data_IF_905072737057
#
_entry.id   IF_905072737057
#
_cell.length_a   1.000
_cell.length_b   1.000
_cell.length_c   1.000
_cell.angle_alpha   90.00
_cell.angle_beta   90.00
_cell.angle_gamma   90.00
#
_symmetry.space_group_name_H-M   'P 1'
#
loop_
_entity.id
_entity.type
_entity.pdbx_description
1 polymer ?
#
# COMPACT_ATOMS: atom_id res chain seq x y z
N UNK A 1 -17.79 -1.29 -18.38
CA UNK A 1 -17.10 0.22 -18.35
C UNK A 1 -15.37 -0.27 -17.56
N UNK A 2 -14.21 0.35 -17.53
CA UNK A 2 -12.57 0.38 -16.94
C UNK A 2 -13.00 0.36 -15.48
N UNK A 3 -12.28 -0.23 -14.78
CA UNK A 3 -12.56 0.31 -13.20
C UNK A 3 -12.05 2.01 -12.96
N UNK A 4 -12.50 3.05 -12.35
CA UNK A 4 -12.41 4.26 -11.47
C UNK A 4 -11.21 4.33 -10.60
N UNK A 5 -9.83 4.74 -10.95
CA UNK A 5 -9.04 4.68 -10.02
C UNK A 5 -8.29 5.57 -9.74
N UNK A 6 -7.83 6.02 -8.74
CA UNK A 6 -6.98 7.00 -8.63
C UNK A 6 -5.42 7.17 -7.64
N UNK A 7 -4.34 7.61 -8.35
CA UNK A 7 -3.02 7.34 -7.76
C UNK A 7 -2.58 8.58 -6.88
N UNK A 8 -2.32 8.81 -5.70
CA UNK A 8 -1.70 9.83 -5.01
C UNK A 8 -0.43 9.49 -4.31
N UNK A 9 0.43 10.18 -3.88
CA UNK A 9 1.68 9.62 -2.87
C UNK A 9 2.95 11.00 -2.72
N UNK A 10 3.04 10.81 -1.36
CA UNK A 10 4.15 12.25 -1.43
C UNK A 10 5.12 11.80 -2.41
N UNK A 11 5.60 10.76 -2.79
CA UNK A 11 6.94 9.75 -3.10
C UNK A 11 6.27 9.51 -4.87
N UNK A 12 5.00 9.35 -5.11
CA UNK A 12 5.51 9.01 -6.60
C UNK A 12 5.95 10.38 -7.24
N UNK A 13 6.77 10.15 -8.28
CA UNK A 13 6.93 11.01 -9.37
C UNK A 13 5.69 10.78 -10.47
N UNK A 14 5.61 11.82 -11.33
CA UNK A 14 5.10 12.03 -12.53
C UNK A 14 5.12 11.21 -13.79
N UNK A 15 6.70 10.67 -13.60
CA UNK A 15 6.76 9.54 -14.68
C UNK A 15 6.42 8.19 -13.96
N UNK A 16 6.51 8.41 -12.53
CA UNK A 16 6.07 6.69 -12.24
C UNK A 16 4.44 6.14 -12.55
N UNK A 17 4.08 7.80 -11.88
CA UNK A 17 2.62 7.70 -12.39
C UNK A 17 2.04 7.12 -13.77
N UNK A 18 2.80 7.34 -14.67
CA UNK A 18 2.16 7.09 -15.95
C UNK A 18 3.03 5.59 -16.54
N UNK A 19 3.94 5.21 -15.84
CA UNK A 19 4.62 4.06 -15.58
C UNK A 19 3.53 3.02 -15.21
N UNK A 20 3.00 3.25 -14.05
CA UNK A 20 2.08 2.35 -13.32
C UNK A 20 0.61 2.90 -14.16
N UNK A 21 0.36 3.89 -14.66
CA UNK A 21 -0.85 4.10 -15.54
C UNK A 21 -1.36 3.17 -16.32
N UNK A 22 0.22 2.69 -17.29
CA UNK A 22 0.60 1.74 -18.43
C UNK A 22 0.30 0.58 -17.92
N UNK A 23 1.11 -0.11 -16.98
CA UNK A 23 0.69 -0.88 -16.55
C UNK A 23 -0.21 -1.93 -16.10
N UNK A 24 -1.00 -0.71 -14.92
CA UNK A 24 -2.54 -1.11 -14.68
C UNK A 24 -3.38 -1.14 -15.96
N UNK A 25 -3.22 -0.62 -16.91
CA UNK A 25 -4.26 -0.39 -18.15
C UNK A 25 -4.29 -1.98 -18.94
N UNK A 26 -2.50 -2.44 -19.11
CA UNK A 26 -2.45 -3.53 -19.64
C UNK A 26 -2.29 -4.72 -18.65
N UNK A 27 -2.36 -4.50 -17.40
CA UNK A 27 -3.38 -5.98 -16.86
C UNK A 27 -4.38 -5.89 -16.70
N UNK A 28 -4.98 -4.84 -17.02
CA UNK A 28 -6.88 -4.81 -17.58
C UNK A 28 -7.29 -5.36 -18.74
N UNK A 29 -6.56 -5.20 -19.36
CA UNK A 29 -6.66 -5.29 -21.19
C UNK A 29 -6.31 -7.02 -21.06
N UNK A 30 -5.72 -7.94 -20.72
CA UNK A 30 -5.17 -8.93 -20.50
C UNK A 30 -6.28 -9.79 -19.46
N UNK A 31 -7.07 -9.05 -18.65
CA UNK A 31 -7.88 -9.36 -17.20
C UNK A 31 -9.04 -9.02 -17.42
N UNK A 32 -9.70 -9.13 -18.93
CA UNK A 32 -11.21 -8.34 -19.39
C UNK A 32 -11.92 -9.73 -18.28
N UNK A 33 -13.57 -9.11 -17.81
CA UNK A 33 -14.22 -9.89 -17.17
C UNK A 33 -13.97 -10.25 -16.11
N UNK A 34 -13.00 -10.25 -15.71
CA UNK A 34 -12.50 -10.88 -14.06
C UNK A 34 -11.97 -9.88 -12.97
N UNK A 35 -12.01 -9.61 -12.37
CA UNK A 35 -11.88 -9.32 -10.97
C UNK A 35 -10.38 -8.72 -10.89
N UNK A 36 -10.13 -7.37 -11.21
CA UNK A 36 -9.00 -7.28 -11.47
C UNK A 36 -7.87 -6.04 -10.28
N UNK A 37 -8.75 -6.27 -9.07
CA UNK A 37 -7.98 -5.27 -7.96
C UNK A 37 -7.34 -6.27 -7.41
N UNK A 38 -7.13 -7.57 -7.07
CA UNK A 38 -6.35 -8.32 -6.72
C UNK A 38 -4.96 -8.32 -7.76
N UNK A 39 -4.83 -8.20 -9.06
CA UNK A 39 -3.99 -8.76 -9.87
C UNK A 39 -3.24 -7.45 -9.83
N UNK A 40 -3.84 -5.69 -9.89
CA UNK A 40 -3.63 -4.34 -9.75
C UNK A 40 -2.81 -3.99 -8.75
N UNK A 41 -3.13 -5.13 -7.21
CA UNK A 41 -2.09 -4.56 -5.94
C UNK A 41 -1.11 -5.56 -6.24
N UNK A 42 -1.56 -6.55 -7.27
CA UNK A 42 0.52 -7.01 -7.02
C UNK A 42 1.35 -6.49 -7.93
N UNK A 43 0.83 -5.77 -8.94
CA UNK A 43 1.34 -5.15 -9.91
C UNK A 43 2.03 -4.12 -9.17
N UNK A 44 1.78 -3.17 -8.51
CA UNK A 44 1.71 -1.89 -7.50
C UNK A 44 3.05 -2.05 -6.67
N UNK A 45 2.84 -3.89 -6.44
CA UNK A 45 3.87 -4.04 -5.14
C UNK A 45 4.98 -4.49 -5.72
N UNK A 46 4.74 -5.07 -6.93
CA UNK A 46 5.79 -5.22 -7.79
C UNK A 46 6.67 -4.11 -8.10
N UNK A 47 5.90 -3.51 -8.89
CA UNK A 47 6.56 -1.59 -8.96
C UNK A 47 7.47 -1.51 -7.97
N UNK A 48 6.65 -0.87 -6.87
CA UNK A 48 7.06 -0.51 -5.49
C UNK A 48 8.90 -1.36 -4.88
N UNK A 49 8.55 -2.08 -5.25
CA UNK A 49 9.67 -3.62 -4.73
C UNK A 49 10.89 -3.19 -5.85
N UNK A 50 11.30 -3.20 -6.62
CA UNK A 50 11.64 -2.86 -8.02
C UNK A 50 12.42 -1.94 -7.83
N UNK A 51 11.88 -0.65 -7.34
CA UNK A 51 12.16 0.59 -7.34
C UNK A 51 13.23 1.00 -6.00
N UNK A 52 12.58 0.38 -4.52
CA UNK A 52 13.52 0.16 -3.62
C UNK A 52 14.48 -0.61 -4.01
N UNK A 53 14.66 -1.11 -4.70
CA UNK A 53 15.87 -1.83 -4.91
C UNK A 53 17.00 -0.94 -5.52
N UNK A 54 16.55 0.19 -6.42
CA UNK A 54 17.37 1.25 -7.47
C UNK A 54 17.53 2.06 -6.44
N UNK A 55 17.01 2.13 -5.40
CA UNK A 55 18.12 3.47 -4.19
C UNK A 55 19.13 2.33 -3.77
N UNK A 56 19.77 1.35 -3.74
CA UNK A 56 20.89 1.30 -3.11
C UNK A 56 22.28 0.96 -4.30
N UNK A 57 22.37 1.66 -5.51
CA UNK A 57 23.47 1.59 -6.04
C UNK A 57 23.75 3.02 -6.76
N UNK A 58 24.78 3.39 -5.33
CA UNK A 58 26.15 3.96 -5.69
C UNK A 58 27.20 3.12 -5.13
N UNK A 59 27.77 2.47 -6.46
CA UNK A 59 29.21 1.89 -6.57
C UNK A 59 30.32 1.58 -5.29
N UNK A 60 30.28 0.45 -5.07
CA UNK A 60 31.60 -0.30 -4.53
C UNK A 60 31.53 -2.22 -4.74
N UNK A 61 32.36 -2.44 -4.72
CA UNK A 61 32.74 -4.02 -5.28
C UNK A 61 31.94 -4.55 -4.43
N UNK A 62 31.69 -6.34 -4.94
CA UNK A 62 30.51 -7.25 -4.35
C UNK A 62 31.49 -7.61 -2.71
N UNK A 63 31.36 -7.95 -2.09
CA UNK A 63 31.15 -9.00 -1.43
C UNK A 63 29.84 -9.59 -0.68
N UNK A 64 29.39 -10.94 -0.76
CA UNK A 64 28.63 -11.98 -0.56
C UNK A 64 28.11 -11.68 1.27
N UNK A 65 27.10 -10.65 1.36
CA UNK A 65 26.79 -10.93 2.72
C UNK A 65 25.22 -11.55 2.90
N UNK A 66 25.46 -12.69 3.67
CA UNK A 66 24.06 -13.03 3.83
C UNK A 66 23.85 -11.92 4.81
N UNK A 67 22.93 -11.33 4.41
CA UNK A 67 22.20 -10.38 5.93
C UNK A 67 20.55 -10.64 6.04
N UNK A 68 20.50 -11.39 7.01
CA UNK A 68 19.59 -11.35 7.89
C UNK A 68 18.59 -10.23 7.78
N UNK A 69 17.38 -10.60 6.87
CA UNK A 69 16.27 -10.29 7.10
C UNK A 69 15.52 -9.06 7.88
N UNK A 70 16.17 -7.76 8.04
CA UNK A 70 15.97 -6.74 9.02
C UNK A 70 14.37 -6.45 8.89
N UNK A 71 13.61 -6.10 9.53
CA UNK A 71 12.09 -5.58 8.64
C UNK A 71 11.99 -4.34 8.67
N UNK A 72 12.09 -4.14 7.11
CA UNK A 72 12.32 -2.72 6.65
C UNK A 72 10.88 -1.95 7.30
N UNK A 73 11.48 -0.95 8.07
CA UNK A 73 10.36 -0.30 8.72
C UNK A 73 10.20 0.68 8.09
N UNK A 74 9.06 0.56 6.42
CA UNK A 74 8.38 1.83 5.86
C UNK A 74 8.07 2.80 7.25
N UNK A 75 8.75 3.78 6.95
CA UNK A 75 7.52 5.00 8.20
C UNK A 75 6.35 4.56 7.59
N UNK A 76 5.37 3.94 8.03
CA UNK A 76 3.68 4.15 7.80
C UNK A 76 3.59 5.42 8.41
N UNK A 77 3.16 6.41 7.51
CA UNK A 77 2.71 7.61 7.78
C UNK A 77 1.22 7.21 9.23
N UNK A 78 1.47 7.92 10.27
CA UNK A 78 1.08 7.63 11.65
C UNK A 78 -0.18 6.98 11.37
N UNK A 79 -0.44 5.58 10.71
CA UNK A 79 -2.43 5.78 11.17
C UNK A 79 -2.29 5.19 12.52
N UNK A 80 -3.48 5.85 13.29
CA UNK A 80 -3.85 5.69 14.43
C UNK A 80 -4.17 4.64 15.23
N UNK A 81 -3.59 4.16 16.21
CA UNK A 81 -4.43 2.83 16.60
C UNK A 81 -5.77 3.30 16.83
N UNK A 82 -6.21 2.11 16.63
CA UNK A 82 -7.69 1.96 16.61
C UNK A 82 -8.17 0.89 18.02
N UNK A 83 -8.53 1.60 19.12
CA UNK A 83 -9.02 0.75 19.82
C UNK A 83 -10.56 -0.06 20.13
N UNK A 84 -10.73 -1.35 20.18
CA UNK A 84 -11.68 -1.77 19.89
C UNK A 84 -12.53 -2.62 21.17
N UNK A 85 -13.53 -1.93 21.81
CA UNK A 85 -14.28 -2.84 22.70
C UNK A 85 -14.84 -4.04 22.70
N UNK A 86 -14.96 -4.72 23.93
CA UNK A 86 -15.67 -5.73 23.75
C UNK A 86 -17.09 -5.38 23.17
N UNK A 87 -17.92 -6.55 22.39
CA UNK A 87 -19.61 -6.55 21.65
C UNK A 87 -20.61 -6.38 22.54
N UNK A 88 -21.40 -5.78 23.19
CA UNK A 88 -22.32 -5.47 23.96
C UNK A 88 -23.33 -5.82 23.10
N UNK A 89 -24.41 -6.82 23.67
CA UNK A 89 -25.25 -6.88 22.83
C UNK A 89 -26.77 -6.48 23.46
N UNK A 90 -27.50 -6.03 23.23
CA UNK A 90 -28.76 -5.44 23.56
C UNK A 90 -29.99 -5.53 22.96
N UNK A 91 -31.25 -6.32 23.50
CA UNK A 91 -32.58 -6.68 22.29
C UNK A 91 -32.17 -7.02 20.73
N UNK A 92 -31.41 -8.04 20.70
CA UNK A 92 -30.50 -8.92 19.54
C UNK A 92 -30.33 -8.00 18.58
N UNK A 93 -30.16 -6.27 18.74
CA UNK A 93 -28.41 -5.57 18.90
C UNK A 93 -27.09 -5.63 19.18
N UNK A 94 -25.97 -5.62 18.27
CA UNK A 94 -24.85 -6.03 18.41
C UNK A 94 -24.56 -4.69 18.40
N UNK A 95 -23.65 -4.06 19.79
CA UNK A 95 -22.62 -2.83 19.52
C UNK A 95 -21.33 -2.92 19.63
N UNK A 96 -20.06 -2.37 19.33
CA UNK A 96 -18.94 -2.34 19.58
C UNK A 96 -18.43 -1.24 19.10
N UNK A 97 -17.65 -0.77 20.49
CA UNK A 97 -17.12 1.15 20.64
C UNK A 97 -15.73 0.95 19.95
N UNK A 98 -15.78 1.65 19.09
CA UNK A 98 -14.17 1.81 18.64
C UNK A 98 -13.49 3.36 19.16
N UNK A 99 -12.24 3.35 18.99
CA UNK A 99 -11.23 4.73 20.08
C UNK A 99 -10.12 4.46 19.31
N UNK A 100 -9.93 5.52 18.99
CA UNK A 100 -8.85 6.40 18.50
C UNK A 100 -8.44 7.48 19.46
N UNK A 101 -6.99 8.02 19.75
CA UNK A 101 -6.49 9.26 20.37
C UNK A 101 -6.16 10.21 19.32
N UNK A 102 -7.21 11.06 19.35
CA UNK A 102 -6.89 12.32 18.09
C UNK A 102 -5.89 13.35 18.87
N UNK A 103 -4.98 14.11 17.89
CA UNK A 103 -3.92 14.94 18.60
C UNK A 103 -4.21 16.31 18.65
N UNK A 104 -4.83 16.64 17.55
CA UNK A 104 -5.19 18.02 16.98
C UNK A 104 -6.94 18.14 16.45
N UNK A 105 -7.43 18.99 16.58
CA UNK A 105 -8.85 19.08 15.89
C UNK A 105 -8.77 19.29 14.10
N UNK A 106 -7.46 19.53 13.60
CA UNK A 106 -6.64 19.48 11.94
C UNK A 106 -6.67 18.29 11.51
N UNK A 107 -6.46 17.03 12.70
CA UNK A 107 -6.00 16.18 11.91
C UNK A 107 -7.84 15.07 11.64
#
# INVERSE_FOLDING_TARGET
EPPLYELSGPSLSREDRYALEDALNATYLENLGSPIIYAWITVIKEYLEAKKGQEIVEVGPVEVSERIVAPVVTSVDDVPTIYHGDVLTDRKSHFQAHLARVNSKEE
#
